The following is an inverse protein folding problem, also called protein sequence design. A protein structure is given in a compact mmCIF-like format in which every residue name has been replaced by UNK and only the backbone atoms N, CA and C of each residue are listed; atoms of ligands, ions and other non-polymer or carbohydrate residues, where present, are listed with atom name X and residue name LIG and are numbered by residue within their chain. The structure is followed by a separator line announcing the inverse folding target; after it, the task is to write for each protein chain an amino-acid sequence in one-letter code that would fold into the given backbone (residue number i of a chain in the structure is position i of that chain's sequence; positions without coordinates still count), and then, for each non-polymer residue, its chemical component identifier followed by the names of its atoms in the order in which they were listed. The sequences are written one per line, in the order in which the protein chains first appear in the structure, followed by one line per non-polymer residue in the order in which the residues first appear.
data_IF_504900348689
#
_entry.id   IF_504900348689
#
_cell.length_a   1.000
_cell.length_b   1.000
_cell.length_c   1.000
_cell.angle_alpha   90.00
_cell.angle_beta   90.00
_cell.angle_gamma   90.00
#
_symmetry.space_group_name_H-M   'P 1'
#
loop_
_entity.id
_entity.type
_entity.pdbx_description
1 polymer ?
#
# COMPACT_ATOMS: atom_id res chain seq x y z
N UNK A 1 -15.06 3.41 46.58
CA UNK A 1 -15.67 1.96 46.19
C UNK A 1 -16.57 2.77 45.08
N UNK A 2 -16.02 1.81 44.03
CA UNK A 2 -15.91 0.58 42.88
C UNK A 2 -17.39 0.61 42.78
N UNK A 3 -18.23 -0.10 41.89
CA UNK A 3 -17.48 -0.91 40.46
C UNK A 3 -18.15 -0.36 39.10
N UNK A 4 -17.67 -0.83 38.25
CA UNK A 4 -18.02 -0.76 36.60
C UNK A 4 -19.11 -1.72 36.81
N UNK A 5 -19.68 -1.81 36.20
CA UNK A 5 -20.50 -3.07 34.78
C UNK A 5 -20.63 -2.15 33.55
N UNK A 6 -20.18 -2.02 32.53
CA UNK A 6 -19.93 -2.00 31.38
C UNK A 6 -21.58 -2.89 30.33
N UNK A 7 -22.79 -2.63 29.61
CA UNK A 7 -23.45 -3.55 28.74
C UNK A 7 -24.37 -2.37 27.86
N UNK A 8 -23.63 -2.27 26.85
CA UNK A 8 -24.06 -3.43 25.70
C UNK A 8 -23.99 -2.00 24.53
N UNK A 9 -23.10 -2.26 23.61
CA UNK A 9 -22.53 -1.33 22.49
C UNK A 9 -23.27 -2.20 21.63
N UNK A 10 -24.08 -2.03 21.06
CA UNK A 10 -24.58 -2.94 19.91
C UNK A 10 -24.16 -1.79 18.52
N UNK A 11 -23.09 -2.10 17.94
CA UNK A 11 -22.10 -2.13 16.35
C UNK A 11 -23.38 -1.32 15.63
N UNK A 12 -23.65 -0.08 15.56
CA UNK A 12 -24.06 0.42 14.63
C UNK A 12 -23.13 0.72 13.18
N UNK A 13 -23.15 0.19 12.21
CA UNK A 13 -22.31 0.74 11.03
C UNK A 13 -22.88 2.13 10.81
N UNK A 14 -21.40 2.70 10.39
CA UNK A 14 -21.33 4.42 10.16
C UNK A 14 -20.09 5.07 10.11
N UNK A 15 -20.01 6.01 9.96
CA UNK A 15 -18.66 6.96 9.75
C UNK A 15 -19.07 7.91 10.76
N UNK A 16 -17.75 7.41 12.05
CA UNK A 16 -17.84 8.54 13.36
C UNK A 16 -16.30 9.04 13.77
N UNK A 17 -16.90 10.22 13.37
CA UNK A 17 -15.62 11.24 14.05
C UNK A 17 -15.42 10.91 15.47
N UNK A 18 -14.13 9.79 15.91
CA UNK A 18 -13.53 9.59 17.17
C UNK A 18 -12.60 10.29 17.45
N UNK A 19 -12.56 10.35 19.04
CA UNK A 19 -11.69 11.08 19.62
C UNK A 19 -10.44 9.91 19.72
N UNK A 20 -9.52 9.89 19.59
CA UNK A 20 -8.41 8.90 20.07
C UNK A 20 -7.65 9.37 21.21
N UNK A 21 -8.02 8.92 22.34
CA UNK A 21 -7.08 9.31 23.45
C UNK A 21 -6.28 8.66 23.81
N UNK A 22 -5.21 8.86 23.39
CA UNK A 22 -3.46 7.71 23.64
C UNK A 22 -3.90 8.23 25.23
N UNK A 23 -3.12 6.68 25.72
CA UNK A 23 -2.82 6.82 27.12
C UNK A 23 -1.18 7.41 27.51
N UNK A 24 -1.50 8.99 28.51
CA UNK A 24 -0.10 9.67 28.48
C UNK A 24 -0.19 10.83 27.82
N UNK A 25 -1.00 11.27 27.01
CA UNK A 25 -0.44 12.36 26.01
C UNK A 25 -1.83 13.34 26.25
N UNK A 26 -1.32 14.99 26.46
CA UNK A 26 -2.42 15.77 26.76
C UNK A 26 -2.71 16.43 25.23
N UNK A 27 -2.60 15.58 24.04
CA UNK A 27 -2.93 16.31 22.63
C UNK A 27 -4.03 15.34 21.77
N UNK A 28 -5.46 16.52 21.99
CA UNK A 28 -6.46 15.52 20.75
C UNK A 28 -5.64 16.13 19.28
N UNK A 29 -5.87 14.56 18.59
CA UNK A 29 -5.92 14.73 17.25
C UNK A 29 -7.17 14.43 16.74
N UNK A 30 -7.78 15.28 15.92
CA UNK A 30 -8.98 14.46 15.10
C UNK A 30 -8.99 13.41 14.41
N UNK A 31 -9.79 11.93 14.31
CA UNK A 31 -9.46 11.00 13.56
C UNK A 31 -11.02 10.55 13.13
N UNK A 32 -10.83 10.52 11.99
CA UNK A 32 -12.57 9.66 11.01
C UNK A 32 -11.98 8.33 11.02
N UNK A 33 -13.06 7.67 11.86
CA UNK A 33 -13.48 6.13 11.68
C UNK A 33 -14.85 5.50 11.18
N UNK A 34 -14.29 5.01 9.85
CA UNK A 34 -15.10 3.71 8.61
C UNK A 34 -15.61 2.43 9.36
N UNK A 35 -16.54 1.66 10.23
CA UNK A 35 -16.67 0.98 10.80
C UNK A 35 -18.20 0.50 9.33
N UNK A 36 -17.88 -1.21 8.99
CA UNK A 36 -18.81 -1.65 7.94
C UNK A 36 -19.67 -0.92 7.01
N UNK A 37 -18.77 0.63 6.60
CA UNK A 37 -19.60 1.00 5.34
C UNK A 37 -18.34 0.89 4.25
N UNK A 38 -19.28 1.07 2.54
CA UNK A 38 -18.27 1.87 1.77
C UNK A 38 -18.00 3.57 2.05
N UNK A 39 -17.37 3.97 1.80
CA UNK A 39 -17.18 5.03 1.86
C UNK A 39 -16.43 5.85 0.94
N UNK A 40 -16.94 6.48 0.24
CA UNK A 40 -16.12 6.97 -0.86
C UNK A 40 -14.72 7.90 -0.69
N UNK A 41 -14.93 9.45 -0.60
CA UNK A 41 -13.15 9.64 -0.60
C UNK A 41 -13.23 10.08 0.76
N UNK A 42 -12.09 9.96 1.67
CA UNK A 42 -11.93 10.28 2.91
C UNK A 42 -10.66 10.91 2.99
N UNK A 43 -11.06 12.54 3.59
CA UNK A 43 -9.85 13.10 3.42
C UNK A 43 -9.94 13.69 5.28
N UNK A 44 -8.52 13.38 6.27
CA UNK A 44 -8.34 13.60 7.84
C UNK A 44 -6.89 13.36 7.99
N UNK A 45 -6.60 13.53 9.02
CA UNK A 45 -5.31 13.66 9.47
C UNK A 45 -4.67 12.45 9.89
N UNK A 46 -5.56 11.51 10.71
CA UNK A 46 -5.60 10.13 10.61
C UNK A 46 -7.45 9.69 10.29
N UNK A 47 -6.22 8.21 9.69
CA UNK A 47 -7.97 7.50 9.30
C UNK A 47 -7.52 6.27 9.92
N UNK A 48 -8.61 5.54 10.85
CA UNK A 48 -9.05 3.86 10.73
C UNK A 48 -10.11 3.55 10.07
N UNK A 49 -9.95 2.65 9.42
CA UNK A 49 -10.44 1.36 8.71
C UNK A 49 -10.68 -0.07 9.11
N UNK A 50 -11.77 -0.18 9.77
CA UNK A 50 -11.76 -1.72 10.53
C UNK A 50 -13.45 -2.12 9.30
N UNK A 51 -12.81 -3.60 8.53
CA UNK A 51 -14.20 -4.20 8.40
C UNK A 51 -15.00 -3.10 7.29
N UNK A 52 -14.02 -2.29 6.68
CA UNK A 52 -15.01 -1.23 5.82
C UNK A 52 -13.82 -1.23 4.54
N UNK A 53 -14.70 -0.61 3.71
CA UNK A 53 -14.06 -0.04 2.13
C UNK A 53 -13.86 1.57 1.92
N UNK A 54 -12.84 1.53 1.42
CA UNK A 54 -12.97 3.11 0.87
C UNK A 54 -12.38 3.10 -0.78
N UNK A 55 -12.92 4.35 -1.09
CA UNK A 55 -12.43 4.70 -2.98
C UNK A 55 -11.59 5.29 -2.50
N UNK A 56 -11.04 6.44 -1.91
CA UNK A 56 -9.98 6.86 -1.42
C UNK A 56 -9.87 7.73 -0.08
N UNK A 57 -8.40 7.30 0.26
CA UNK A 57 -8.20 7.73 1.47
C UNK A 57 -6.45 8.75 1.19
N UNK A 58 -7.12 10.44 1.50
CA UNK A 58 -6.10 11.12 1.79
C UNK A 58 -5.78 11.30 3.24
N UNK A 59 -4.42 10.87 3.70
CA UNK A 59 -4.57 11.61 5.27
C UNK A 59 -2.77 11.31 5.37
N UNK A 60 -2.52 11.65 6.84
CA UNK A 60 -1.06 11.59 7.03
C UNK A 60 -1.12 9.94 7.63
N UNK A 61 -2.00 9.81 8.22
CA UNK A 61 -1.53 7.83 9.19
C UNK A 61 -2.78 7.34 8.63
N UNK A 62 -2.54 6.65 8.02
CA UNK A 62 -3.32 5.37 7.83
C UNK A 62 -3.07 4.15 8.52
N UNK A 63 -4.24 3.41 9.03
CA UNK A 63 -4.32 2.17 9.87
C UNK A 63 -6.15 1.47 9.24
N UNK A 64 -5.51 0.47 8.54
CA UNK A 64 -6.47 -0.77 7.82
C UNK A 64 -6.54 -2.01 8.10
N UNK A 65 -7.48 -2.53 8.59
CA UNK A 65 -7.95 -3.81 9.53
C UNK A 65 -8.92 -4.64 8.73
N UNK A 66 -8.31 -5.92 8.14
CA UNK A 66 -9.41 -6.67 6.91
C UNK A 66 -10.30 -5.65 6.59
N UNK A 67 -9.94 -4.46 5.76
CA UNK A 67 -9.96 -3.68 5.08
C UNK A 67 -9.58 -3.55 3.32
N UNK A 68 -10.95 -2.48 2.84
CA UNK A 68 -10.26 -2.41 1.50
C UNK A 68 -9.91 -0.96 0.85
N UNK A 69 -9.04 -0.58 0.08
CA UNK A 69 -9.15 0.32 -0.17
C UNK A 69 -8.64 0.46 -1.88
N UNK A 70 -9.56 1.76 -2.87
CA UNK A 70 -8.85 2.05 -3.90
C UNK A 70 -7.77 2.57 -4.43
N UNK A 71 -7.85 3.99 -3.72
CA UNK A 71 -6.34 4.55 -3.72
C UNK A 71 -5.91 5.32 -2.31
N UNK A 72 -4.98 5.14 -1.93
CA UNK A 72 -4.19 5.28 -0.30
C UNK A 72 -3.38 6.52 -0.51
N UNK A 73 -3.48 7.60 -0.51
CA UNK A 73 -2.37 8.44 -0.46
C UNK A 73 -2.24 8.83 1.00
N UNK A 74 -0.82 8.96 1.67
CA UNK A 74 -0.78 9.48 3.69
C UNK A 74 0.74 9.07 3.70
N UNK A 75 1.56 9.57 4.29
CA UNK A 75 2.76 9.56 5.02
C UNK A 75 3.34 8.30 5.25
N UNK A 76 2.10 7.66 6.38
CA UNK A 76 2.38 6.18 6.42
C UNK A 76 1.30 5.30 6.75
N UNK A 77 1.30 4.56 5.67
CA UNK A 77 0.01 3.67 5.51
C UNK A 77 0.53 2.15 6.93
N UNK A 78 -0.30 1.56 7.75
CA UNK A 78 -0.22 0.25 7.99
C UNK A 78 -1.45 -0.75 7.76
N UNK A 79 -1.85 -1.81 7.20
CA UNK A 79 -2.47 -2.67 6.42
C UNK A 79 -2.33 -4.59 7.34
N UNK A 80 -3.51 -4.45 8.01
CA UNK A 80 -3.33 -5.80 8.26
C UNK A 80 -4.52 -6.85 7.81
N UNK A 81 -3.87 -7.54 7.17
CA UNK A 81 -5.19 -8.64 6.07
C UNK A 81 -5.98 -7.99 5.00
N UNK A 82 -5.56 -6.72 4.72
CA UNK A 82 -5.96 -5.66 4.16
C UNK A 82 -5.66 -5.49 2.92
N UNK A 83 -6.04 -4.71 1.39
CA UNK A 83 -6.52 -4.66 0.21
C UNK A 83 -6.24 -3.53 -0.34
N UNK A 84 -5.18 -3.31 -0.87
CA UNK A 84 -5.54 -2.19 -1.52
C UNK A 84 -5.38 -2.11 -2.91
N UNK A 85 -5.91 -1.44 -3.83
CA UNK A 85 -5.04 -0.94 -5.44
C UNK A 85 -3.95 -0.33 -5.60
N UNK A 86 -3.66 0.97 -4.74
CA UNK A 86 -3.19 1.75 -5.24
C UNK A 86 -2.55 2.38 -4.02
N UNK A 87 -1.05 2.23 -3.52
CA UNK A 87 -0.64 2.74 -2.02
C UNK A 87 0.45 3.40 -2.39
N UNK A 88 0.56 5.15 -2.09
CA UNK A 88 1.58 5.91 -2.38
C UNK A 88 1.79 6.33 -0.69
N UNK A 89 2.81 6.41 0.07
CA UNK A 89 3.23 6.39 1.22
C UNK A 89 4.37 6.24 1.49
N UNK A 90 5.25 7.90 2.49
CA UNK A 90 6.57 7.64 3.24
C UNK A 90 7.08 6.37 3.30
N UNK A 91 5.88 5.55 4.25
CA UNK A 91 6.30 4.54 5.48
C UNK A 91 5.02 3.45 4.95
N UNK A 92 4.94 2.42 4.45
CA UNK A 92 4.33 0.98 4.47
C UNK A 92 4.63 0.01 4.75
N UNK A 93 4.08 -0.39 5.67
CA UNK A 93 3.73 -1.57 6.76
C UNK A 93 2.77 -2.53 6.23
N UNK A 94 2.68 -3.69 4.95
CA UNK A 94 1.78 -4.99 4.79
C UNK A 94 1.80 -6.26 5.72
N UNK A 95 1.46 -6.11 6.53
CA UNK A 95 1.19 -7.58 7.02
C UNK A 95 -0.17 -8.50 6.24
N UNK A 96 0.19 -9.82 5.89
CA UNK A 96 -0.64 -10.96 5.62
C UNK A 96 -2.20 -9.65 4.44
N UNK A 97 -1.73 -8.41 3.56
CA UNK A 97 -2.10 -8.16 3.16
C UNK A 97 -2.04 -8.52 1.67
N UNK A 98 -3.21 -7.37 0.49
CA UNK A 98 -2.66 -7.26 -0.73
C UNK A 98 -2.46 -6.33 -1.26
N UNK A 99 -1.81 -6.09 -2.26
CA UNK A 99 -1.62 -4.96 -3.35
C UNK A 99 -1.53 -4.83 -5.00
N UNK A 100 -1.90 -4.01 -5.50
CA UNK A 100 -1.62 -3.98 -6.97
C UNK A 100 -0.06 -3.26 -7.26
N UNK A 101 -0.47 -1.74 -6.30
CA UNK A 101 0.69 -1.03 -6.89
C UNK A 101 1.34 -0.27 -5.22
N UNK A 102 2.40 -0.40 -5.22
CA UNK A 102 3.02 -0.23 -3.73
C UNK A 102 4.20 0.84 -4.37
N UNK A 103 3.90 2.67 -4.08
CA UNK A 103 5.03 3.42 -3.92
C UNK A 103 4.88 3.92 -2.95
N UNK A 104 6.88 3.58 -1.95
CA UNK A 104 6.77 3.67 -1.05
C UNK A 104 8.36 4.33 -0.92
N UNK A 105 8.75 5.23 0.08
CA UNK A 105 10.19 5.08 0.63
C UNK A 105 10.82 3.97 1.31
N UNK A 106 9.91 3.58 2.26
CA UNK A 106 10.33 2.54 3.23
C UNK A 106 8.98 1.74 2.97
N UNK A 107 8.93 0.00 2.79
CA UNK A 107 8.56 -0.70 2.82
C UNK A 107 8.88 -1.84 3.67
N UNK A 108 7.86 -2.76 4.63
CA UNK A 108 7.54 -3.58 4.68
C UNK A 108 6.73 -4.26 4.94
N UNK A 109 7.21 -5.64 4.51
CA UNK A 109 6.06 -6.12 4.01
C UNK A 109 6.37 -7.63 4.33
N UNK A 110 5.05 -8.28 4.93
CA UNK A 110 5.10 -9.64 5.38
C UNK A 110 4.07 -10.62 5.16
N UNK A 111 4.68 -11.88 4.94
CA UNK A 111 3.27 -12.95 4.21
C UNK A 111 2.29 -12.27 3.73
N UNK A 112 2.51 -11.06 2.30
CA UNK A 112 2.20 -10.23 1.49
C UNK A 112 1.80 -10.92 0.33
N UNK A 113 1.17 -10.06 -0.80
CA UNK A 113 1.12 -10.63 -1.81
C UNK A 113 0.95 -8.88 -2.75
N UNK A 114 2.47 -8.59 -3.82
CA UNK A 114 2.13 -7.30 -4.26
C UNK A 114 2.41 -7.61 -5.64
N UNK A 115 1.59 -6.81 -6.91
CA UNK A 115 1.73 -6.76 -8.01
C UNK A 115 3.16 -6.05 -8.49
N UNK A 116 3.07 -4.89 -8.48
CA UNK A 116 4.33 -3.68 -8.35
C UNK A 116 4.98 -3.36 -7.04
N UNK A 117 5.84 -3.57 -6.50
CA UNK A 117 6.24 -2.58 -5.66
C UNK A 117 7.36 -1.92 -6.18
N UNK A 118 7.74 -0.29 -5.59
CA UNK A 118 8.26 0.66 -5.86
C UNK A 118 8.54 1.02 -4.79
N UNK A 119 10.10 0.84 -4.09
CA UNK A 119 10.35 1.37 -2.78
C UNK A 119 11.95 1.73 -2.80
N UNK A 120 12.63 3.04 -2.40
CA UNK A 120 13.72 3.11 -1.92
C UNK A 120 14.61 2.23 -1.04
N UNK A 121 13.61 1.55 0.53
CA UNK A 121 13.94 0.43 0.60
C UNK A 121 12.95 -0.12 1.18
N UNK A 122 13.04 -1.53 0.97
CA UNK A 122 12.01 -2.77 1.18
C UNK A 122 12.42 -3.86 1.94
N UNK A 123 11.77 -4.14 3.32
CA UNK A 123 12.17 -5.71 3.72
C UNK A 123 11.16 -6.61 3.35
N UNK A 124 11.57 -7.77 2.81
CA UNK A 124 9.60 -8.35 2.28
C UNK A 124 10.67 -10.10 3.19
N UNK A 125 9.05 -10.18 3.72
CA UNK A 125 9.31 -11.67 4.49
C UNK A 125 8.15 -12.23 4.42
N UNK A 126 8.52 -13.90 4.23
CA UNK A 126 7.23 -15.10 3.80
C UNK A 126 5.97 -14.46 2.54
N UNK A 127 6.21 -13.08 1.71
CA UNK A 127 5.61 -12.47 0.35
C UNK A 127 6.05 -12.94 -0.68
N UNK A 128 4.85 -12.35 -1.52
CA UNK A 128 5.18 -13.13 -3.34
C UNK A 128 5.10 -11.26 -3.99
N UNK A 129 6.25 -10.79 -4.73
CA UNK A 129 6.28 -9.65 -5.47
C UNK A 129 6.49 -10.16 -7.11
N UNK A 130 5.89 -9.65 -7.63
CA UNK A 130 5.77 -9.95 -9.04
C UNK A 130 6.88 -8.96 -9.73
N UNK A 131 6.96 -7.68 -9.21
CA UNK A 131 8.27 -6.78 -9.78
C UNK A 131 8.31 -5.72 -8.90
N UNK A 132 9.66 -5.83 -8.36
CA UNK A 132 10.23 -5.15 -7.80
C UNK A 132 11.15 -4.03 -8.66
N UNK A 133 11.07 -2.36 -7.90
CA UNK A 133 12.10 -1.32 -8.23
C UNK A 133 12.20 -0.90 -7.48
N UNK A 134 13.16 -1.31 -7.17
CA UNK A 134 13.99 -0.41 -5.30
C UNK A 134 15.38 -1.41 -5.11
N UNK A 135 15.54 -0.49 -4.03
CA UNK A 135 16.50 -1.26 -3.21
C UNK A 135 16.14 -2.34 -1.94
N UNK A 136 16.47 -3.46 -1.87
CA UNK A 136 15.92 -4.76 -0.63
C UNK A 136 16.78 -4.69 -0.09
N UNK A 137 15.87 -4.51 1.24
CA UNK A 137 17.39 -5.05 2.49
C UNK A 137 16.92 -6.45 3.21
N UNK A 138 17.72 -7.51 2.00
CA UNK A 138 17.66 -8.92 2.39
C UNK A 138 18.03 -9.41 0.93
N UNK A 139 18.39 -10.86 1.63
CA UNK A 139 18.70 -12.11 -0.05
C UNK A 139 17.41 -11.99 -1.01
N UNK A 140 17.29 -10.79 -1.42
CA UNK A 140 16.39 -11.13 -2.75
C UNK A 140 16.90 -11.55 -4.10
N UNK A 141 16.31 -12.80 -4.27
CA UNK A 141 16.87 -13.23 -5.79
C UNK A 141 16.62 -11.83 -7.13
N UNK A 142 17.02 -11.55 -7.65
CA UNK A 142 16.46 -10.57 -8.67
C UNK A 142 16.37 -11.52 -9.95
N UNK A 143 14.84 -10.90 -10.11
CA UNK A 143 14.36 -12.09 -11.81
C UNK A 143 14.91 -11.16 -12.35
N UNK A 144 15.73 -9.95 -12.34
CA UNK A 144 16.30 -9.28 -13.97
C UNK A 144 17.64 -8.77 -12.61
N UNK A 145 18.78 -9.61 -12.87
CA UNK A 145 20.18 -9.18 -12.75
C UNK A 145 20.35 -7.67 -14.06
N UNK A 146 21.09 -7.20 -13.53
CA UNK A 146 21.86 -6.07 -14.78
C UNK A 146 22.21 -7.07 -16.09
N UNK A 147 22.75 -8.28 -15.87
CA UNK A 147 22.82 -9.08 -16.98
C UNK A 147 21.63 -9.43 -17.71
N UNK A 148 20.66 -9.86 -17.26
CA UNK A 148 19.75 -10.32 -17.95
C UNK A 148 18.40 -9.39 -18.27
N UNK A 149 18.47 -8.18 -17.85
CA UNK A 149 18.00 -6.46 -17.99
C UNK A 149 18.59 -6.27 -19.53
N UNK A 150 20.11 -6.14 -19.63
CA UNK A 150 21.02 -5.99 -20.39
C UNK A 150 20.63 -6.73 -21.96
N UNK A 151 20.36 -8.52 -21.63
CA UNK A 151 20.37 -8.94 -22.59
C UNK A 151 18.71 -9.00 -23.16
N UNK A 152 17.62 -8.53 -22.15
CA UNK A 152 16.19 -8.51 -22.67
C UNK A 152 15.92 -6.90 -22.90
N UNK A 153 16.92 -5.88 -23.03
CA UNK A 153 16.94 -4.59 -23.50
C UNK A 153 17.83 -4.89 -24.96
N UNK A 154 19.05 -5.77 -25.21
CA UNK A 154 19.87 -5.85 -26.01
C UNK A 154 19.04 -6.66 -27.21
N UNK A 155 17.83 -7.51 -26.93
CA UNK A 155 16.86 -7.92 -27.46
C UNK A 155 15.89 -7.14 -28.52
N UNK A 156 15.14 -6.75 -27.57
CA UNK A 156 14.12 -5.78 -28.05
C UNK A 156 14.79 -4.60 -29.00
N UNK A 157 15.63 -3.79 -28.54
CA UNK A 157 16.38 -2.91 -29.22
C UNK A 157 16.89 -3.24 -30.55
N UNK A 158 17.55 -4.80 -30.83
CA UNK A 158 17.48 -4.99 -31.92
C UNK A 158 16.90 -5.38 -32.73
N UNK A 159 15.72 -5.85 -32.65
CA UNK A 159 14.18 -6.15 -32.95
C UNK A 159 13.73 -4.85 -33.62
N UNK A 160 14.04 -3.61 -32.62
CA UNK A 160 12.94 -2.14 -33.06
C UNK A 160 14.27 -1.76 -33.60
N UNK A 161 15.30 -1.74 -34.02
CA UNK A 161 16.36 -1.03 -34.81
C UNK A 161 16.22 -2.08 -36.53
N UNK A 162 15.93 -3.42 -36.39
CA UNK A 162 16.12 -4.15 -37.03
C UNK A 162 14.51 -3.70 -38.36
N UNK A 163 13.56 -3.30 -37.67
CA UNK A 163 12.00 -2.89 -37.90
C UNK A 163 12.64 -1.56 -38.40
N UNK A 164 12.76 -0.93 -37.51
CA UNK A 164 13.18 0.55 -38.23
C UNK A 164 14.38 0.80 -39.51
N UNK A 165 15.13 0.15 -39.52
CA UNK A 165 16.13 -0.50 -40.38
C UNK A 165 15.51 -0.55 -41.53
N UNK A 166 14.53 -1.96 -42.17
CA UNK A 166 13.52 -2.19 -42.98
C UNK A 166 12.52 -1.21 -43.17
N UNK A 167 11.90 -0.56 -42.60
CA UNK A 167 11.40 0.55 -42.45
C UNK A 167 11.74 2.04 -43.68
N UNK A 168 13.12 2.27 -42.98
CA UNK A 168 13.91 2.87 -43.98
C UNK A 168 14.08 2.44 -44.66
N UNK A 169 14.75 1.41 -45.38
CA UNK A 169 14.97 0.75 -46.84
C UNK A 169 14.10 1.03 -47.79
N UNK A 170 12.61 0.40 -47.23
CA UNK A 170 11.31 0.69 -48.27
C UNK A 170 10.94 2.14 -48.77
N UNK A 171 11.63 3.27 -48.62
CA UNK A 171 11.13 4.52 -48.71
C UNK A 171 12.33 5.17 -49.76
N UNK A 172 13.10 4.27 -50.37
CA UNK A 172 14.16 4.83 -51.36
C UNK A 172 13.65 3.99 -52.31
#
# INVERSE_FOLDING_TARGET
MSDERQDNQNGEAGVRDTIWKQPGGRVSIPAKQATKVDVGDIAATTVLLDRSGAERITAERVSMERSGAKALETKSAQLDQSGALTIGADNVVLLKSSAVQVVAQEARVKDSAIVLLSADRATVEGSRIVLFAGHADGPVEPLLTPASAAALGGALGGVVALLLLLLRSRSR
#
